data_IF_414240752348
#
_entry.id   IF_414240752348
#
_cell.length_a   1.000
_cell.length_b   1.000
_cell.length_c   1.000
_cell.angle_alpha   90.00
_cell.angle_beta   90.00
_cell.angle_gamma   90.00
#
_symmetry.space_group_name_H-M   'P 1'
#
loop_
_entity.id
_entity.type
_entity.pdbx_description
1 polymer ?
#
# COMPACT_ATOMS: atom_id res chain seq x y z
N UNK A 1 -17.09 4.96 -14.56
CA UNK A 1 -16.73 5.01 -12.92
C UNK A 1 -17.22 6.53 -12.05
N UNK A 2 -17.85 6.73 -11.24
CA UNK A 2 -17.97 7.98 -10.46
C UNK A 2 -16.65 7.56 -9.21
N UNK A 3 -15.78 8.69 -9.60
CA UNK A 3 -15.16 8.62 -8.13
C UNK A 3 -15.61 9.35 -7.04
N UNK A 4 -16.27 8.53 -6.74
CA UNK A 4 -16.92 8.46 -5.10
C UNK A 4 -15.76 9.21 -4.35
N UNK A 5 -15.99 10.19 -3.71
CA UNK A 5 -15.11 10.92 -2.00
C UNK A 5 -13.90 11.07 -2.99
N UNK A 6 -13.33 11.67 -3.99
CA UNK A 6 -12.01 12.18 -4.28
C UNK A 6 -12.38 13.82 -4.36
N UNK A 7 -11.16 14.69 -4.09
CA UNK A 7 -11.02 15.74 -4.01
C UNK A 7 -9.86 16.52 -4.44
N UNK A 8 -10.17 17.24 -4.90
CA UNK A 8 -9.25 18.30 -5.84
C UNK A 8 -7.92 18.43 -4.44
N UNK A 9 -6.56 18.12 -4.50
CA UNK A 9 -5.64 18.88 -3.69
C UNK A 9 -5.35 19.76 -3.41
N UNK A 10 -5.39 20.75 -3.67
CA UNK A 10 -5.56 22.68 -4.58
C UNK A 10 -6.65 23.00 -3.60
N UNK A 11 -7.46 22.69 -3.68
CA UNK A 11 -8.98 23.31 -3.17
C UNK A 11 -9.64 22.74 -2.30
N UNK A 12 -9.67 21.63 -2.22
CA UNK A 12 -10.99 20.58 -1.29
C UNK A 12 -11.94 20.33 -2.21
N UNK A 13 -11.90 21.02 -3.49
CA UNK A 13 -13.60 20.52 -3.85
C UNK A 13 -13.67 18.96 -4.76
N UNK A 14 -14.72 18.49 -4.98
CA UNK A 14 -14.91 17.37 -5.30
C UNK A 14 -14.07 16.59 -6.88
N UNK A 15 -13.67 16.26 -6.84
CA UNK A 15 -13.29 15.63 -8.12
C UNK A 15 -13.89 14.90 -9.23
N UNK A 16 -14.23 14.83 -10.51
CA UNK A 16 -15.35 14.40 -11.51
C UNK A 16 -14.88 13.79 -12.62
N UNK A 17 -14.98 13.12 -13.34
CA UNK A 17 -13.56 12.45 -14.56
C UNK A 17 -14.20 14.06 -15.71
N UNK A 18 -13.46 14.33 -16.84
CA UNK A 18 -13.69 15.33 -17.81
C UNK A 18 -14.98 14.81 -18.89
N UNK A 19 -15.42 15.39 -19.16
CA UNK A 19 -16.29 14.57 -20.74
C UNK A 19 -15.42 14.25 -21.61
N UNK A 20 -14.39 14.25 -22.09
CA UNK A 20 -12.92 13.20 -22.33
C UNK A 20 -13.19 12.12 -21.79
N UNK A 21 -13.06 12.22 -20.55
CA UNK A 21 -12.48 10.55 -19.83
C UNK A 21 -10.83 10.93 -19.64
N UNK A 22 -10.52 11.85 -19.90
CA UNK A 22 -9.10 12.17 -20.40
C UNK A 22 -8.12 13.07 -18.64
N UNK A 23 -9.25 13.38 -17.65
CA UNK A 23 -9.11 14.26 -17.16
C UNK A 23 -9.79 14.02 -15.28
N UNK A 24 -9.26 14.93 -14.00
CA UNK A 24 -10.23 14.64 -13.28
C UNK A 24 -9.99 16.40 -13.19
N UNK A 25 -11.41 16.69 -12.99
CA UNK A 25 -11.63 18.00 -12.96
C UNK A 25 -12.51 18.73 -11.69
N UNK A 26 -11.69 19.54 -10.91
CA UNK A 26 -12.28 19.84 -9.63
C UNK A 26 -13.56 20.62 -9.70
N UNK A 27 -14.89 20.41 -8.58
CA UNK A 27 -16.24 21.49 -9.02
C UNK A 27 -16.04 22.33 -8.33
N UNK A 28 -14.61 23.38 -8.32
CA UNK A 28 -14.69 24.64 -7.36
C UNK A 28 -15.29 25.40 -7.99
N UNK A 29 -15.88 26.93 -7.23
CA UNK A 29 -16.62 27.86 -8.02
C UNK A 29 -15.40 29.04 -7.98
N UNK A 30 -14.43 28.67 -7.48
CA UNK A 30 -12.89 29.81 -7.98
C UNK A 30 -12.61 30.14 -9.46
N UNK A 31 -12.32 31.50 -9.68
CA UNK A 31 -11.79 31.71 -11.12
C UNK A 31 -11.11 30.72 -11.51
N UNK A 32 -9.94 29.98 -11.34
CA UNK A 32 -8.77 28.72 -12.02
C UNK A 32 -9.78 27.29 -11.58
N UNK A 33 -10.29 26.57 -12.57
CA UNK A 33 -10.63 25.07 -12.27
C UNK A 33 -9.11 24.69 -12.81
N UNK A 34 -9.36 23.48 -11.84
CA UNK A 34 -7.92 22.74 -11.43
C UNK A 34 -8.21 21.31 -12.47
N UNK A 35 -7.34 20.93 -12.71
CA UNK A 35 -7.63 19.96 -13.85
C UNK A 35 -6.13 18.68 -13.70
N UNK A 36 -6.59 17.64 -13.81
CA UNK A 36 -5.60 16.69 -13.47
C UNK A 36 -5.82 15.26 -14.85
N UNK A 37 -4.82 15.57 -15.58
CA UNK A 37 -4.62 14.95 -16.34
C UNK A 37 -4.32 13.05 -16.10
N UNK A 38 -5.12 12.33 -16.83
CA UNK A 38 -5.08 10.86 -16.62
C UNK A 38 -4.14 9.83 -17.46
N UNK A 39 -2.87 9.85 -16.77
CA UNK A 39 -1.84 9.20 -18.09
C UNK A 39 -2.27 7.89 -18.77
N UNK A 40 -1.53 7.40 -19.53
CA UNK A 40 -2.28 6.27 -20.32
C UNK A 40 -2.65 5.20 -19.76
N UNK A 41 -1.60 5.10 -18.81
CA UNK A 41 -1.25 3.49 -17.77
C UNK A 41 -2.66 3.98 -17.00
N UNK A 42 -3.22 4.97 -16.63
CA UNK A 42 -4.54 4.86 -15.78
C UNK A 42 -4.60 5.43 -14.88
N UNK A 43 -3.27 5.87 -14.04
CA UNK A 43 -3.37 7.09 -13.22
C UNK A 43 -3.23 8.13 -13.07
N UNK A 44 -2.94 8.97 -11.93
CA UNK A 44 -2.85 10.36 -11.81
C UNK A 44 -2.16 10.93 -10.51
N UNK A 45 -1.42 12.00 -11.36
CA UNK A 45 -0.81 12.71 -10.18
C UNK A 45 -1.31 13.90 -9.24
N UNK A 46 -1.84 13.06 -8.16
CA UNK A 46 -2.62 14.08 -7.27
C UNK A 46 -1.15 14.87 -6.24
N UNK A 47 -0.22 14.58 -6.04
CA UNK A 47 0.51 15.01 -5.43
C UNK A 47 1.00 16.32 -4.87
N UNK A 48 0.89 17.40 -5.94
CA UNK A 48 0.66 18.97 -5.57
C UNK A 48 2.19 19.18 -5.95
N UNK A 49 2.56 20.35 -6.02
CA UNK A 49 3.71 20.96 -6.55
C UNK A 49 4.89 20.67 -5.56
N UNK A 50 4.84 20.18 -4.67
CA UNK A 50 5.85 19.47 -3.68
C UNK A 50 6.53 18.74 -3.83
N UNK A 51 6.19 17.57 -5.18
CA UNK A 51 6.28 16.39 -5.29
C UNK A 51 7.18 16.36 -6.04
N UNK A 52 8.48 15.30 -5.13
CA UNK A 52 9.96 15.01 -5.94
C UNK A 52 9.66 13.42 -6.31
N UNK A 53 10.20 13.68 -7.96
CA UNK A 53 10.01 12.67 -8.86
C UNK A 53 10.72 11.05 -8.41
N UNK A 54 11.44 11.58 -7.60
CA UNK A 54 12.44 10.74 -6.88
C UNK A 54 12.42 9.77 -5.44
N UNK A 55 10.82 10.19 -5.40
CA UNK A 55 10.48 9.82 -3.77
C UNK A 55 9.79 8.13 -4.31
N UNK A 56 9.95 8.03 -3.02
CA UNK A 56 9.16 6.39 -3.05
C UNK A 56 10.44 5.11 -3.26
N UNK A 57 10.38 3.97 -3.21
CA UNK A 57 11.05 2.75 -3.81
C UNK A 57 11.40 3.27 -5.42
N UNK A 58 13.10 2.85 -5.51
CA UNK A 58 13.55 3.12 -6.38
C UNK A 58 12.79 2.18 -7.19
N UNK A 59 13.29 2.18 -8.89
CA UNK A 59 12.66 0.97 -9.92
C UNK A 59 13.15 0.02 -9.94
N UNK A 60 14.65 -0.63 -9.42
CA UNK A 60 15.20 -1.91 -9.32
C UNK A 60 14.52 -2.58 -7.94
N UNK A 61 14.37 -1.63 -6.90
CA UNK A 61 13.19 -2.90 -5.71
C UNK A 61 12.00 -2.95 -6.25
N UNK A 62 11.49 -1.59 -6.84
CA UNK A 62 9.64 -2.33 -7.82
C UNK A 62 10.04 -3.40 -8.57
N UNK A 63 10.91 -3.61 -9.20
CA UNK A 63 11.16 -4.80 -9.63
C UNK A 63 10.77 -6.49 -8.83
N UNK A 64 12.04 -5.87 -8.11
CA UNK A 64 12.17 -6.62 -7.51
C UNK A 64 10.78 -7.29 -6.34
N UNK A 65 10.13 -6.63 -6.33
CA UNK A 65 8.70 -6.68 -5.16
C UNK A 65 7.79 -7.06 -6.48
N UNK A 66 7.57 -6.37 -7.22
CA UNK A 66 6.76 -7.26 -8.55
C UNK A 66 6.66 -8.72 -9.00
N UNK A 67 8.32 -8.79 -8.76
CA UNK A 67 8.47 -10.16 -9.07
C UNK A 67 8.11 -11.08 -7.99
N UNK A 68 8.70 -10.99 -6.79
CA UNK A 68 8.40 -11.56 -5.83
C UNK A 68 7.00 -11.79 -5.31
N UNK A 69 5.98 -10.57 -5.43
CA UNK A 69 4.81 -11.21 -5.02
C UNK A 69 3.75 -11.77 -5.94
N UNK A 70 4.39 -11.60 -7.03
CA UNK A 70 3.52 -12.01 -8.59
C UNK A 70 3.75 -13.37 -7.85
N UNK A 71 4.32 -13.91 -7.87
CA UNK A 71 5.04 -15.35 -7.45
C UNK A 71 3.42 -15.95 -6.15
N UNK A 72 3.01 -15.19 -5.37
CA UNK A 72 2.22 -15.42 -4.10
C UNK A 72 2.67 -15.34 -2.72
N UNK A 73 3.77 -15.47 -2.75
CA UNK A 73 4.12 -15.42 -1.00
C UNK A 73 3.97 -14.57 -0.47
N UNK A 74 3.06 -13.90 -0.86
CA UNK A 74 2.54 -12.92 0.35
C UNK A 74 0.62 -13.20 0.22
N UNK A 75 0.67 -13.56 -0.97
CA UNK A 75 -1.25 -13.94 -0.75
C UNK A 75 -1.66 -14.44 0.21
N UNK A 76 -1.63 -15.33 1.11
CA UNK A 76 -2.40 -15.58 2.43
C UNK A 76 -2.11 -14.15 2.72
N UNK A 77 -1.45 -13.55 3.34
CA UNK A 77 -1.84 -11.83 4.23
C UNK A 77 -2.87 -11.00 3.20
N UNK A 78 -2.28 -10.88 2.07
CA UNK A 78 -3.37 -9.98 1.33
C UNK A 78 -4.70 -10.92 1.19
N UNK A 79 -4.79 -12.07 1.33
CA UNK A 79 -6.42 -12.33 1.57
C UNK A 79 -6.88 -12.04 2.48
N UNK A 80 -6.38 -12.10 4.06
CA UNK A 80 -6.90 -12.02 5.16
C UNK A 80 -7.09 -10.62 5.48
N UNK A 81 -6.45 -9.63 5.04
CA UNK A 81 -6.83 -7.99 4.53
C UNK A 81 -8.12 -8.01 3.68
N UNK A 82 -8.34 -9.06 2.71
CA UNK A 82 -9.45 -8.89 2.07
C UNK A 82 -10.70 -8.87 2.52
N UNK A 83 -10.42 -10.06 3.20
CA UNK A 83 -11.53 -10.88 4.20
C UNK A 83 -12.04 -9.80 5.10
N UNK A 84 -11.18 -8.67 5.81
CA UNK A 84 -11.40 -7.78 7.18
C UNK A 84 -12.01 -6.66 6.08
N UNK A 85 -11.69 -6.19 5.26
CA UNK A 85 -12.45 -5.36 4.28
C UNK A 85 -13.29 -5.54 3.70
N UNK A 86 -13.31 -6.77 3.33
CA UNK A 86 -14.83 -7.24 2.60
C UNK A 86 -16.35 -6.71 3.51
N UNK A 87 -15.86 -7.13 4.91
CA UNK A 87 -16.75 -6.84 5.99
C UNK A 87 -17.90 -6.02 5.79
N UNK A 88 -16.53 -4.16 5.72
CA UNK A 88 -17.20 -3.15 6.09
C UNK A 88 -17.74 -2.73 4.43
N UNK A 89 -17.09 -3.42 2.83
CA UNK A 89 -17.54 -2.49 1.63
C UNK A 89 -17.22 -1.43 1.18
N UNK A 90 -18.03 -0.57 0.31
CA UNK A 90 -18.19 0.50 0.26
C UNK A 90 -16.75 1.11 -0.16
N UNK A 91 -16.12 2.34 -0.06
CA UNK A 91 -14.57 2.84 -0.48
C UNK A 91 -13.27 2.60 0.53
N UNK A 92 -13.17 1.66 -0.31
CA UNK A 92 -11.32 1.72 0.52
C UNK A 92 -10.06 2.28 0.22
N UNK A 93 -9.13 2.54 0.93
CA UNK A 93 -8.18 3.85 0.60
C UNK A 93 -6.64 2.57 0.84
N UNK A 94 -6.45 1.93 -0.02
CA UNK A 94 -5.05 1.70 -0.30
C UNK A 94 -3.89 2.58 0.19
N UNK A 95 -3.10 3.14 1.55
CA UNK A 95 -2.50 4.17 1.61
C UNK A 95 -0.70 3.39 1.62
N UNK A 96 -0.07 3.92 0.57
CA UNK A 96 1.29 3.51 0.26
C UNK A 96 1.21 1.94 -0.50
N UNK A 97 0.22 1.83 -1.31
CA UNK A 97 0.02 0.65 -2.56
C UNK A 97 0.93 -0.06 -3.10
N UNK A 98 2.22 0.95 -3.22
CA UNK A 98 2.64 0.12 -4.49
C UNK A 98 2.70 -0.30 -5.52
N UNK A 99 2.88 -1.44 -5.90
CA UNK A 99 2.96 -2.03 -6.84
C UNK A 99 1.17 -2.45 -6.86
N UNK A 100 0.36 -1.82 -6.18
CA UNK A 100 -1.22 -2.39 -6.03
C UNK A 100 -1.30 -3.75 -6.10
N UNK A 101 -0.61 -4.69 -5.13
CA UNK A 101 -0.66 -6.43 -5.45
C UNK A 101 -1.71 -6.40 -4.45
N UNK A 102 -1.72 -5.83 -3.58
CA UNK A 102 -3.06 -5.71 -2.16
C UNK A 102 -4.10 -5.21 -3.03
N UNK A 103 -3.79 -3.61 -3.14
CA UNK A 103 -4.90 -2.97 -3.77
C UNK A 103 -6.10 -3.55 -4.70
N UNK A 104 -5.49 -4.47 -5.56
CA UNK A 104 -6.37 -5.57 -6.74
C UNK A 104 -6.98 -6.48 -6.16
N UNK A 105 -6.34 -7.22 -4.55
CA UNK A 105 -7.15 -8.02 -4.20
C UNK A 105 -8.63 -7.43 -2.93
N UNK A 106 -7.74 -6.07 -2.64
CA UNK A 106 -9.62 -5.36 -1.61
C UNK A 106 -10.51 -5.40 -2.59
N UNK A 107 -10.01 -5.27 -3.94
CA UNK A 107 -11.55 -4.14 -5.18
C UNK A 107 -12.23 -5.27 -5.14
N UNK A 108 -11.88 -6.40 -5.10
CA UNK A 108 -13.04 -7.89 -4.70
C UNK A 108 -14.47 -7.74 -4.18
N UNK A 109 -13.85 -7.04 -3.05
CA UNK A 109 -15.32 -6.76 -1.43
C UNK A 109 -15.64 -5.18 -1.70
N UNK A 110 -15.18 -3.87 -2.18
CA UNK A 110 -14.96 -2.94 -2.22
C UNK A 110 -16.19 -2.30 -3.36
N UNK A 111 -16.91 -1.23 -3.13
CA UNK A 111 -17.50 -0.31 -4.14
C UNK A 111 -16.23 -0.03 -5.14
N UNK A 112 -15.31 0.84 -4.74
CA UNK A 112 -14.01 1.32 -5.44
C UNK A 112 -13.00 0.97 -4.30
N UNK A 113 -11.50 0.71 -4.87
CA UNK A 113 -10.13 0.57 -3.87
C UNK A 113 -9.63 1.59 -4.80
N UNK A 114 -8.91 2.63 -3.81
CA UNK A 114 -8.39 3.71 -4.40
C UNK A 114 -6.76 3.44 -3.64
N UNK A 115 -6.06 2.99 -4.53
CA UNK A 115 -4.68 2.82 -4.09
C UNK A 115 -3.76 4.26 -4.66
N UNK A 116 -2.79 4.65 -3.12
CA UNK A 116 -2.19 5.64 -3.57
C UNK A 116 -0.78 5.12 -2.92
N UNK A 117 0.64 5.92 -3.60
CA UNK A 117 1.69 6.15 -3.69
C UNK A 117 2.48 7.19 -3.90
N UNK A 118 4.11 7.13 -3.64
CA UNK A 118 4.42 8.06 -4.08
C UNK A 118 6.12 7.63 -5.02
N UNK A 119 5.72 6.44 -5.35
CA UNK A 119 6.57 6.06 -6.31
C UNK A 119 5.74 5.67 -7.41
N UNK A 120 6.48 6.53 -8.57
CA UNK A 120 5.86 6.83 -9.89
C UNK A 120 5.78 5.52 -10.63
N UNK A 121 6.97 5.09 -10.45
CA UNK A 121 7.06 3.59 -11.33
C UNK A 121 5.91 2.66 -10.84
N UNK A 122 6.03 2.08 -9.36
CA UNK A 122 5.12 1.09 -8.65
C UNK A 122 3.76 1.81 -9.50
N UNK A 123 3.13 2.66 -9.29
CA UNK A 123 1.94 3.81 -9.63
C UNK A 123 1.67 3.28 -10.95
N UNK A 124 2.56 3.38 -11.71
CA UNK A 124 2.30 3.30 -13.00
C UNK A 124 1.78 1.73 -13.93
N UNK A 125 2.70 0.83 -12.91
CA UNK A 125 2.52 -0.59 -13.23
C UNK A 125 1.48 -1.16 -12.41
N UNK A 126 0.97 -0.63 -11.25
CA UNK A 126 -0.42 -0.70 -10.70
C UNK A 126 -1.17 -0.75 -11.75
N UNK A 127 -1.82 0.95 -12.33
CA UNK A 127 -2.80 1.08 -12.97
C UNK A 127 -3.06 0.02 -14.16
N UNK A 128 -1.48 0.21 -14.85
CA UNK A 128 -1.88 -0.92 -16.24
C UNK A 128 -2.30 -2.38 -15.79
N UNK A 129 -1.71 -2.92 -14.81
CA UNK A 129 -2.28 -4.55 -14.64
C UNK A 129 -3.75 -4.18 -14.14
N UNK A 130 -3.93 -3.13 -13.23
CA UNK A 130 -5.55 -3.06 -12.96
C UNK A 130 -6.67 -2.81 -14.14
N UNK A 131 -5.86 -2.01 -14.71
CA UNK A 131 -6.37 -1.73 -16.40
C UNK A 131 -6.62 -3.04 -16.84
N UNK A 132 -5.60 -4.15 -17.19
CA UNK A 132 -5.66 -5.05 -18.45
C UNK A 132 -6.69 -6.21 -17.37
N UNK A 133 -6.69 -6.09 -16.42
CA UNK A 133 -6.93 -6.87 -15.59
C UNK A 133 -8.84 -6.43 -15.41
N UNK A 134 -9.25 -5.64 -15.74
CA UNK A 134 -10.70 -4.93 -15.39
C UNK A 134 -10.81 -4.96 -14.01
N UNK A 135 -10.30 -4.64 -12.99
CA UNK A 135 -10.03 -4.35 -11.50
C UNK A 135 -10.97 -2.98 -11.36
N UNK A 136 -11.69 -2.93 -10.64
CA UNK A 136 -12.26 -1.97 -10.02
C UNK A 136 -11.44 -0.94 -8.87
N UNK A 137 -10.56 -0.75 -9.69
CA UNK A 137 -9.42 0.16 -8.25
C UNK A 137 -8.66 1.42 -9.41
N UNK A 138 -8.48 2.47 -9.06
CA UNK A 138 -8.01 3.90 -9.15
C UNK A 138 -6.96 3.77 -8.23
N UNK A 139 -5.92 4.36 -9.46
CA UNK A 139 -4.42 5.03 -8.62
C UNK A 139 -4.14 6.53 -8.98
N UNK A 140 -3.58 6.76 -8.18
CA UNK A 140 -3.13 8.05 -7.97
C UNK A 140 -1.31 8.43 -7.12
N UNK A 141 -0.96 9.72 -7.59
CA UNK A 141 0.45 9.75 -7.00
C UNK A 141 0.15 10.57 -5.71
N UNK A 142 0.56 10.20 -4.76
CA UNK A 142 -0.18 11.29 -3.48
C UNK A 142 0.89 10.63 -2.27
N UNK A 143 1.08 11.38 -1.48
CA UNK A 143 1.59 11.55 0.14
C UNK A 143 0.44 10.63 0.90
N UNK A 144 0.64 9.44 1.92
CA UNK A 144 -0.23 9.13 2.30
C UNK A 144 -0.64 10.10 3.88
N UNK A 145 -0.14 11.42 3.93
CA UNK A 145 -0.10 12.27 4.85
C UNK A 145 -1.35 13.27 4.42
N UNK A 146 -1.59 13.36 3.21
CA UNK A 146 -2.26 13.82 2.30
C UNK A 146 -2.79 13.27 1.01
N UNK A 147 -3.82 12.48 1.68
CA UNK A 147 -4.61 12.17 0.49
C UNK A 147 -5.87 12.73 -0.04
N UNK A 148 -6.26 12.66 -1.44
CA UNK A 148 -7.15 13.60 -1.88
C UNK A 148 -8.80 12.22 -1.55
N UNK A 149 -9.12 12.65 -0.66
CA UNK A 149 -10.42 11.67 -0.43
C UNK A 149 -10.99 12.55 0.59
N UNK A 150 -12.54 12.93 0.59
CA UNK A 150 -12.96 13.63 1.11
C UNK A 150 -13.29 13.28 3.03
N UNK A 151 -13.48 14.14 3.63
CA UNK A 151 -13.81 13.53 4.95
C UNK A 151 -14.49 12.71 5.52
N UNK A 152 -14.50 11.89 6.10
CA UNK A 152 -15.55 10.70 6.36
C UNK A 152 -16.00 9.59 5.62
N UNK A 153 -15.62 9.98 3.90
CA UNK A 153 -15.61 8.88 3.11
C UNK A 153 -15.38 7.84 3.00
N UNK A 154 -14.07 7.42 3.61
CA UNK A 154 -13.37 5.94 3.41
C UNK A 154 -14.56 4.76 4.13
N UNK A 155 -14.79 4.08 4.03
CA UNK A 155 -14.98 2.49 4.87
C UNK A 155 -13.82 2.28 5.46
N UNK A 156 -13.14 1.96 4.75
CA UNK A 156 -11.87 1.18 5.09
C UNK A 156 -10.31 2.02 4.71
N UNK A 157 -9.38 2.28 5.53
CA UNK A 157 -8.17 2.59 5.17
C UNK A 157 -7.01 1.13 5.35
N UNK A 158 -6.18 0.88 3.78
CA UNK A 158 -4.96 0.03 4.76
C UNK A 158 -3.79 0.41 4.85
N UNK A 159 -2.88 -0.11 4.97
CA UNK A 159 -1.26 0.32 5.76
C UNK A 159 -0.87 -0.68 5.83
N UNK A 160 -0.38 -1.77 4.57
CA UNK A 160 0.81 -2.59 4.68
C UNK A 160 1.78 -2.25 4.07
N UNK A 161 2.57 -2.44 5.10
CA UNK A 161 3.98 -2.11 5.20
C UNK A 161 4.81 -0.70 4.74
N UNK A 162 3.70 0.21 5.03
CA UNK A 162 3.52 1.60 4.76
C UNK A 162 3.45 2.63 5.75
N UNK A 163 4.18 3.74 5.98
CA UNK A 163 3.86 4.37 7.12
C UNK A 163 2.19 4.91 7.80
N UNK A 164 2.12 4.94 9.40
CA UNK A 164 0.50 4.96 9.86
C UNK A 164 0.42 6.57 9.90
N UNK A 165 -0.26 7.36 8.66
CA UNK A 165 -0.80 8.71 8.98
C UNK A 165 -2.17 8.92 9.96
N UNK A 166 -1.60 8.46 10.83
CA UNK A 166 -3.13 8.35 11.95
C UNK A 166 -3.72 9.83 11.45
N UNK A 167 -3.47 10.67 11.67
CA UNK A 167 -4.43 12.04 11.80
C UNK A 167 -5.17 12.09 10.36
N UNK A 168 -4.50 11.69 9.49
CA UNK A 168 -5.63 11.45 7.56
C UNK A 168 -5.75 10.33 7.53
N UNK A 169 -5.49 9.71 8.09
CA UNK A 169 -6.19 8.18 7.90
C UNK A 169 -7.59 8.21 8.89
N UNK A 170 -7.64 8.87 9.84
CA UNK A 170 -8.93 9.58 10.60
C UNK A 170 -9.54 9.93 10.26
N UNK A 171 -9.23 11.35 9.36
CA UNK A 171 -9.94 12.34 8.30
C UNK A 171 -10.70 11.75 7.77
N UNK A 172 -10.28 10.54 6.71
CA UNK A 172 -10.59 9.87 5.78
C UNK A 172 -11.60 9.19 6.07
N UNK A 173 -11.70 8.41 6.91
CA UNK A 173 -12.36 7.80 7.63
C UNK A 173 -13.78 7.94 7.95
N UNK A 174 -14.58 7.19 7.50
CA UNK A 174 -16.00 7.43 8.46
C UNK A 174 -16.47 7.23 9.96
N UNK A 175 -17.31 7.66 10.45
CA UNK A 175 -17.49 6.72 11.84
C UNK A 175 -18.07 5.32 11.53
N UNK A 176 -17.43 4.66 12.72
CA UNK A 176 -17.24 3.02 12.31
C UNK A 176 -16.53 2.70 11.32
N UNK A 177 -15.64 3.07 10.63
CA UNK A 177 -14.39 2.85 9.28
C UNK A 177 -13.40 2.38 10.33
N UNK A 178 -13.18 1.43 9.51
CA UNK A 178 -11.85 0.66 9.63
C UNK A 178 -10.46 1.33 9.27
N UNK A 179 -9.35 1.45 9.98
CA UNK A 179 -7.94 1.02 9.80
C UNK A 179 -7.38 0.11 9.76
N UNK A 180 -6.79 -1.11 8.87
CA UNK A 180 -6.03 -2.19 8.85
C UNK A 180 -4.33 -1.57 8.60
N UNK A 181 -4.02 -2.57 9.21
CA UNK A 181 -2.42 -2.08 9.13
C UNK A 181 -1.74 -3.80 9.11
N UNK A 182 -0.90 -3.97 8.33
CA UNK A 182 -0.15 -5.29 8.69
C UNK A 182 1.43 -4.83 8.75
N UNK A 183 1.82 -4.98 9.13
CA UNK A 183 3.67 -4.79 9.45
C UNK A 183 4.41 -6.71 9.87
N UNK A 184 5.69 -6.35 9.19
CA UNK A 184 6.31 -7.57 9.70
C UNK A 184 6.50 -7.59 10.98
N UNK A 185 6.08 -9.24 11.56
CA UNK A 185 5.90 -9.61 12.82
C UNK A 185 7.56 -9.59 13.23
N UNK A 186 8.24 -9.80 14.60
CA UNK A 186 9.33 -10.06 15.36
C UNK A 186 10.38 -11.28 14.50
N UNK A 187 9.42 -12.32 14.13
CA UNK A 187 10.11 -13.18 13.64
C UNK A 187 10.04 -13.17 12.02
N UNK A 188 9.72 -12.02 11.29
CA UNK A 188 9.55 -12.12 10.10
C UNK A 188 11.21 -12.46 9.44
N UNK A 189 11.21 -12.66 8.28
CA UNK A 189 12.54 -13.27 7.78
C UNK A 189 13.52 -13.69 8.53
N UNK A 190 13.39 -14.49 9.79
CA UNK A 190 14.69 -14.77 10.65
C UNK A 190 15.14 -15.69 9.86
N UNK A 191 14.94 -16.51 8.92
CA UNK A 191 16.03 -16.93 8.15
C UNK A 191 16.90 -16.93 7.65
N UNK A 192 16.44 -16.09 6.95
CA UNK A 192 16.98 -15.43 5.74
C UNK A 192 18.46 -13.76 6.41
N UNK A 193 17.69 -13.46 7.85
CA UNK A 193 18.75 -12.73 8.68
C UNK A 193 19.67 -13.71 8.98
N UNK A 194 19.55 -14.42 9.20
CA UNK A 194 20.83 -15.59 9.89
C UNK A 194 21.60 -15.74 8.83
N UNK A 195 21.22 -15.81 7.91
CA UNK A 195 22.55 -15.38 6.41
C UNK A 195 23.17 -14.14 6.87
N UNK A 196 22.41 -13.38 6.59
CA UNK A 196 22.63 -11.78 6.52
C UNK A 196 23.47 -11.19 7.52
N UNK A 197 23.09 -11.31 8.80
CA UNK A 197 24.11 -10.70 9.96
C UNK A 197 24.30 -12.00 11.00
N UNK A 198 25.73 -12.12 11.74
CA UNK A 198 26.18 -12.34 12.77
C UNK A 198 25.14 -12.88 14.16
N UNK A 199 24.52 -11.84 14.29
CA UNK A 199 23.62 -11.33 15.19
C UNK A 199 22.12 -11.33 14.91
N UNK A 200 21.15 -11.93 15.12
CA UNK A 200 19.79 -11.61 14.93
C UNK A 200 19.03 -11.02 15.84
N UNK A 201 18.41 -9.88 14.54
CA UNK A 201 18.16 -8.69 15.86
C UNK A 201 16.48 -8.73 15.66
N UNK A 202 15.70 -9.32 16.49
CA UNK A 202 14.65 -9.28 16.26
C UNK A 202 13.40 -7.76 15.18
N UNK A 203 12.60 -8.20 14.31
CA UNK A 203 12.16 -6.51 14.61
C UNK A 203 11.52 -6.03 15.81
N UNK A 204 11.58 -4.21 15.84
CA UNK A 204 11.26 -4.06 16.96
C UNK A 204 9.71 -3.89 17.02
N UNK A 205 8.61 -3.72 18.19
CA UNK A 205 7.45 -3.36 18.35
C UNK A 205 7.39 -2.07 17.19
N UNK A 206 6.32 -2.33 16.63
CA UNK A 206 5.74 -0.97 15.69
C UNK A 206 5.46 0.47 16.84
N UNK A 207 6.02 1.15 16.60
CA UNK A 207 6.06 2.50 17.71
C UNK A 207 4.84 3.40 17.33
N UNK A 208 4.14 3.11 15.97
CA UNK A 208 3.71 4.09 15.24
C UNK A 208 2.19 3.57 14.52
N UNK A 209 1.41 2.53 15.51
CA UNK A 209 -0.04 2.30 16.22
C UNK A 209 -0.86 3.48 16.51
N UNK A 210 -1.84 3.72 15.73
CA UNK A 210 -2.45 4.32 16.41
C UNK A 210 -2.96 4.59 17.72
N UNK A 211 -3.28 5.98 18.08
CA UNK A 211 -3.38 6.07 20.15
C UNK A 211 -4.87 6.82 20.02
N UNK A 212 -5.25 7.23 18.51
CA UNK A 212 -7.40 8.22 19.30
C UNK A 212 -8.39 6.83 18.29
N UNK A 213 -7.45 5.84 18.21
CA UNK A 213 -8.47 4.75 17.20
C UNK A 213 -8.72 3.52 18.38
N UNK A 214 -9.64 2.43 18.32
CA UNK A 214 -10.14 1.38 18.95
C UNK A 214 -9.20 0.27 18.78
N UNK A 215 -8.75 -0.49 18.67
CA UNK A 215 -8.28 -1.65 18.23
C UNK A 215 -9.25 -2.79 18.84
N UNK A 216 -10.01 -3.17 17.75
CA UNK A 216 -10.78 -4.63 17.46
C UNK A 216 -10.39 -5.90 17.08
N UNK A 217 -8.86 -5.80 16.80
CA UNK A 217 -8.19 -6.92 16.36
C UNK A 217 -6.71 -6.51 16.33
N UNK A 218 -5.96 -8.03 16.78
CA UNK A 218 -4.64 -8.03 16.82
C UNK A 218 -4.58 -9.83 16.73
N UNK A 219 -4.36 -9.79 15.25
CA UNK A 219 -3.77 -11.64 15.10
C UNK A 219 -1.98 -11.60 14.31
N UNK A 220 -1.72 -12.38 14.34
CA UNK A 220 -0.53 -12.86 13.51
C UNK A 220 -0.84 -14.13 12.57
N UNK A 221 -0.31 -13.60 11.32
CA UNK A 221 -0.14 -14.65 10.81
C UNK A 221 1.19 -15.30 10.23
N UNK A 222 1.61 -16.68 10.55
CA UNK A 222 2.69 -17.40 10.30
C UNK A 222 2.33 -18.40 9.22
N UNK A 223 3.42 -18.27 8.35
CA UNK A 223 3.56 -19.26 7.56
C UNK A 223 5.15 -19.39 7.40
N UNK A 224 5.26 -20.93 6.82
CA UNK A 224 6.56 -20.97 5.66
C UNK A 224 6.61 -21.25 4.25
N UNK A 225 8.05 -20.98 3.59
CA UNK A 225 7.74 -21.17 2.15
C UNK A 225 9.15 -21.40 2.08
N UNK A 226 9.29 -22.90 0.99
CA UNK A 226 10.76 -23.00 0.16
C UNK A 226 10.23 -21.74 -0.73
N UNK A 227 11.58 -21.32 -1.26
CA UNK A 227 12.20 -20.42 -2.09
C UNK A 227 13.12 -20.91 -2.61
N UNK A 228 13.34 -20.74 -4.09
CA UNK A 228 14.54 -20.79 -4.93
C UNK A 228 15.25 -19.70 -5.19
N UNK A 229 16.33 -19.49 -5.57
CA UNK A 229 17.73 -18.79 -5.15
C UNK A 229 17.21 -17.71 -5.83
N UNK A 230 16.45 -17.64 -6.89
CA UNK A 230 16.05 -16.56 -7.80
C UNK A 230 15.20 -15.62 -7.06
N UNK A 231 14.25 -16.27 -6.00
CA UNK A 231 13.45 -15.55 -5.33
C UNK A 231 13.61 -15.37 -3.88
N UNK A 232 14.59 -15.80 -3.35
CA UNK A 232 15.45 -15.46 -2.11
C UNK A 232 16.18 -14.44 -2.98
N UNK A 233 16.64 -14.06 -3.88
CA UNK A 233 17.55 -12.94 -4.27
C UNK A 233 16.20 -11.73 -4.33
N UNK A 234 15.18 -11.99 -5.51
CA UNK A 234 14.16 -10.52 -5.34
C UNK A 234 13.45 -10.05 -3.82
N UNK A 235 13.64 -11.07 -2.62
CA UNK A 235 12.39 -11.20 -1.45
C UNK A 235 13.95 -10.21 -0.88
N UNK A 236 15.36 -10.41 -1.11
CA UNK A 236 16.70 -9.76 -0.49
C UNK A 236 16.34 -8.55 -1.23
N UNK A 237 16.21 -8.00 -2.37
CA UNK A 237 16.50 -6.80 -3.18
C UNK A 237 14.93 -5.65 -2.47
N UNK A 238 13.89 -6.28 -2.64
CA UNK A 238 12.48 -5.32 -2.19
C UNK A 238 13.09 -5.56 -0.76
N UNK A 239 13.98 -5.65 -0.02
CA UNK A 239 13.80 -5.63 1.23
C UNK A 239 15.27 -4.20 1.49
N UNK A 240 15.06 -3.69 2.99
CA UNK A 240 15.80 -2.97 3.02
C UNK A 240 17.08 -3.09 3.34
N UNK A 241 17.03 -4.82 3.42
CA UNK A 241 18.29 -5.71 4.02
C UNK A 241 19.29 -5.05 2.34
N UNK A 242 19.14 -5.41 1.41
CA UNK A 242 19.96 -5.11 0.36
C UNK A 242 20.86 -3.82 0.36
N UNK A 243 20.36 -3.12 1.38
CA UNK A 243 21.17 -1.66 1.46
C UNK A 243 22.39 -2.00 2.55
N UNK A 244 21.76 -2.35 2.95
CA UNK A 244 22.60 -2.45 5.39
C UNK A 244 23.28 -3.27 5.04
N UNK A 245 23.64 -4.39 4.31
CA UNK A 245 24.29 -5.55 4.27
C UNK A 245 25.67 -5.54 3.41
N UNK A 246 26.66 -6.77 4.02
CA UNK A 246 27.75 -6.70 3.19
C UNK A 246 28.10 -7.21 1.81
N UNK A 247 28.45 -7.32 0.90
CA UNK A 247 28.69 -8.00 -0.25
C UNK A 247 28.47 -9.64 0.43
N UNK A 248 29.83 -9.22 1.20
CA UNK A 248 30.36 -11.35 1.86
C UNK A 248 29.23 -12.13 2.47
N UNK A 249 28.12 -10.84 3.30
CA UNK A 249 26.74 -11.36 3.66
C UNK A 249 25.37 -11.91 2.51
N UNK A 250 25.51 -11.11 1.22
CA UNK A 250 24.43 -11.21 0.10
C UNK A 250 24.88 -12.58 -0.74
N UNK A 251 26.28 -12.61 -0.96
CA UNK A 251 27.05 -13.57 -1.31
C UNK A 251 26.69 -14.94 -0.37
N UNK A 252 26.97 -14.87 0.95
CA UNK A 252 26.58 -15.83 1.50
C UNK A 252 25.26 -16.33 1.30
N UNK A 253 24.06 -15.23 1.74
CA UNK A 253 22.50 -15.49 1.18
C UNK A 253 22.29 -16.38 -0.22
N UNK A 254 23.14 -15.75 -0.92
CA UNK A 254 22.82 -15.98 -2.71
C UNK A 254 23.79 -17.40 -3.17
N UNK A 255 24.05 -18.10 -2.50
CA UNK A 255 24.72 -19.17 -2.45
C UNK A 255 24.03 -20.32 -2.41
N UNK A 256 22.91 -20.46 -2.10
CA UNK A 256 21.74 -21.55 -1.14
C UNK A 256 21.23 -21.21 -2.47
N UNK A 257 20.76 -22.77 -3.17
CA UNK A 257 19.94 -23.11 -4.43
C UNK A 257 18.50 -22.85 -3.96
N UNK A 258 18.32 -23.28 -2.43
CA UNK A 258 16.96 -23.16 -1.92
C UNK A 258 16.95 -22.85 -0.66
N UNK A 259 16.28 -22.12 -0.25
CA UNK A 259 15.78 -21.68 1.53
C UNK A 259 14.15 -21.73 2.13
N UNK A 260 14.37 -22.03 3.23
CA UNK A 260 13.00 -22.63 3.56
C UNK A 260 12.88 -20.88 4.68
N UNK A 261 11.44 -20.21 4.13
CA UNK A 261 11.80 -19.17 4.81
C UNK A 261 10.72 -18.78 5.90
N UNK A 262 10.56 -18.57 6.83
CA UNK A 262 9.59 -17.75 7.72
C UNK A 262 8.84 -16.65 7.36
N UNK A 263 7.34 -16.25 6.94
CA UNK A 263 7.01 -15.46 6.59
C UNK A 263 6.03 -15.20 7.70
N UNK A 264 6.18 -14.16 8.77
CA UNK A 264 5.41 -13.99 9.58
C UNK A 264 5.06 -12.22 9.81
N UNK A 265 3.70 -12.22 9.78
CA UNK A 265 3.10 -10.67 9.46
C UNK A 265 1.97 -10.73 10.58
N UNK A 266 1.99 -9.01 11.48
CA UNK A 266 1.10 -8.42 12.44
C UNK A 266 -0.18 -8.23 11.70
N UNK A 267 -0.97 -8.14 12.22
CA UNK A 267 -1.96 -7.67 11.38
C UNK A 267 -3.50 -7.00 12.35
N UNK A 268 -3.15 -5.64 12.53
CA UNK A 268 -4.29 -4.81 13.43
C UNK A 268 -5.12 -3.85 12.68
N UNK A 269 -6.92 -4.36 13.65
CA UNK A 269 -7.60 -3.48 13.03
C UNK A 269 -8.47 -2.51 13.96
N UNK A 270 -8.20 -1.38 13.77
CA UNK A 270 -8.54 -0.25 14.29
C UNK A 270 -9.76 0.29 13.62
N UNK A 271 -10.58 0.29 15.22
CA UNK A 271 -12.46 1.17 14.66
C UNK A 271 -11.63 2.86 15.08
N UNK A 272 -12.38 3.92 13.86
CA UNK A 272 -12.56 5.53 13.68
C UNK A 272 -13.79 5.27 15.01
N UNK A 273 -13.87 5.77 16.20
CA UNK A 273 -14.65 6.19 17.37
C UNK A 273 -15.59 7.23 16.45
N UNK A 274 -17.05 7.21 17.05
CA UNK A 274 -17.92 7.46 16.52
C UNK A 274 -17.82 8.95 17.35
N UNK A 275 -18.51 10.15 16.46
CA UNK A 275 -18.07 11.52 17.29
C UNK A 275 -19.54 11.48 17.83
N UNK A 276 -19.69 11.57 19.39
CA UNK A 276 -20.69 11.63 20.01
C UNK A 276 -21.79 13.40 19.94
#
# INVERSE_FOLDING_TARGET
>A
MNHLGLICPVCGAGLSLSDSGRALCCAGTVAKKHNFDISRAGHVNLAGGAYDPNSGDPADMVRARIAFLEKGYYEPLGRRIAEIVAENGGICVDAGCGSGYYTQMLSDGTDITYGFDLSKPAVEYAAKKAKREQKNCFYGICSVYSLPIADGAASSVTSVFAPVAEKEFARVLKDGGRLIIAAAAPDHLCDMKALLYDTVTENGERGDLPKSMVLELSERLTYKRRLEREDVAALYTMTPYSRRTSRESAERLLSHDSLEITFSFDIFVYAKKEQI
#
